data_IF_593210297191
#
_entry.id   IF_593210297191
#
_cell.length_a   1.000
_cell.length_b   1.000
_cell.length_c   1.000
_cell.angle_alpha   90.00
_cell.angle_beta   90.00
_cell.angle_gamma   90.00
#
_symmetry.space_group_name_H-M   'P 1'
#
loop_
_entity.id
_entity.type
_entity.pdbx_description
1 polymer ?
#
# COMPACT_ATOMS: atom_id res chain seq x y z
N UNK A 1 -18.12 17.35 -23.96
CA UNK A 1 -17.45 16.04 -22.49
C UNK A 1 -17.34 16.03 -21.58
N UNK A 2 -18.33 15.89 -20.73
CA UNK A 2 -18.89 16.49 -19.19
C UNK A 2 -17.55 16.35 -18.19
N UNK A 3 -16.93 17.16 -17.57
CA UNK A 3 -16.38 17.16 -16.85
C UNK A 3 -16.74 16.74 -15.50
N UNK A 4 -16.60 15.17 -14.78
CA UNK A 4 -16.69 14.63 -13.72
C UNK A 4 -16.48 15.68 -12.08
N UNK A 5 -17.24 16.10 -11.56
CA UNK A 5 -16.98 17.35 -10.91
C UNK A 5 -16.54 16.76 -9.06
N UNK A 6 -16.82 15.85 -9.16
CA UNK A 6 -16.74 15.10 -7.91
C UNK A 6 -16.11 14.08 -8.34
N UNK A 7 -15.51 13.76 -6.92
CA UNK A 7 -13.88 12.43 -6.75
C UNK A 7 -14.60 10.92 -7.28
N UNK A 8 -15.87 10.73 -6.50
CA UNK A 8 -16.75 9.46 -6.92
C UNK A 8 -16.75 9.22 -8.39
N UNK A 9 -17.76 10.20 -8.94
CA UNK A 9 -18.19 10.16 -10.07
C UNK A 9 -16.79 10.03 -11.15
N UNK A 10 -15.57 10.61 -10.93
CA UNK A 10 -14.56 10.48 -11.91
C UNK A 10 -13.85 9.45 -11.45
N UNK A 11 -13.83 8.98 -10.16
CA UNK A 11 -13.14 7.40 -10.12
C UNK A 11 -14.18 6.50 -10.77
N UNK A 12 -15.23 6.72 -10.65
CA UNK A 12 -16.38 5.59 -11.38
C UNK A 12 -16.01 5.18 -12.83
N UNK A 13 -15.65 6.16 -13.18
CA UNK A 13 -15.32 5.95 -14.82
C UNK A 13 -14.02 5.28 -15.24
N UNK A 14 -14.11 4.40 -15.64
CA UNK A 14 -12.57 3.40 -15.82
C UNK A 14 -11.39 4.45 -16.80
N UNK A 15 -12.14 5.15 -17.96
CA UNK A 15 -11.14 5.66 -18.56
C UNK A 15 -10.39 6.76 -17.56
N UNK A 16 -11.24 7.08 -16.85
CA UNK A 16 -10.16 8.19 -16.07
C UNK A 16 -9.36 7.56 -15.37
N UNK A 17 -9.75 6.91 -14.44
CA UNK A 17 -8.75 5.81 -13.39
C UNK A 17 -7.65 5.80 -13.81
N UNK A 18 -7.51 4.91 -15.45
CA UNK A 18 -6.52 4.26 -16.37
C UNK A 18 -5.75 5.37 -16.45
N UNK A 19 -6.35 6.90 -17.13
CA UNK A 19 -5.46 8.10 -16.95
C UNK A 19 -4.83 8.39 -15.67
N UNK A 20 -5.60 8.34 -14.60
CA UNK A 20 -5.06 9.10 -13.82
C UNK A 20 -3.82 8.14 -13.14
N UNK A 21 -4.10 6.76 -12.78
CA UNK A 21 -3.08 6.34 -12.95
C UNK A 21 -2.05 6.20 -14.14
N UNK A 22 -2.27 6.23 -15.20
CA UNK A 22 -0.63 6.32 -16.01
C UNK A 22 -0.06 7.63 -15.78
N UNK A 23 -0.46 8.60 -15.53
CA UNK A 23 0.08 9.94 -15.43
C UNK A 23 0.47 10.57 -14.11
N UNK A 24 0.19 9.58 -13.29
CA UNK A 24 0.79 9.10 -12.02
C UNK A 24 1.97 8.88 -11.84
N UNK A 25 2.21 7.23 -12.73
CA UNK A 25 3.33 6.31 -12.83
C UNK A 25 3.95 7.09 -13.57
N UNK A 26 4.10 8.17 -14.31
CA UNK A 26 4.80 8.96 -15.35
C UNK A 26 5.45 9.57 -14.06
N UNK A 27 5.04 10.45 -13.32
CA UNK A 27 5.71 11.85 -12.57
C UNK A 27 6.22 11.23 -11.65
N UNK A 28 6.15 9.76 -10.71
CA UNK A 28 6.89 8.92 -10.01
C UNK A 28 8.13 8.37 -10.77
N UNK A 29 7.99 8.24 -11.99
CA UNK A 29 9.02 6.70 -12.33
C UNK A 29 10.02 8.42 -12.98
N UNK A 30 9.30 9.51 -13.48
CA UNK A 30 9.95 11.07 -13.43
C UNK A 30 11.20 11.34 -12.16
N UNK A 31 10.71 11.37 -11.17
CA UNK A 31 10.96 11.57 -9.75
C UNK A 31 11.94 10.17 -9.44
N UNK A 32 12.67 9.14 -10.59
CA UNK A 32 13.56 8.33 -9.98
C UNK A 32 12.71 7.53 -8.42
N UNK A 33 11.47 7.08 -8.69
CA UNK A 33 10.51 6.52 -7.88
C UNK A 33 10.23 5.22 -8.76
N UNK A 34 10.62 3.82 -7.96
CA UNK A 34 10.47 2.89 -8.46
C UNK A 34 8.60 2.61 -8.24
N UNK A 35 8.04 2.18 -9.57
CA UNK A 35 6.39 2.06 -9.78
C UNK A 35 6.09 0.56 -10.06
N UNK A 36 5.66 0.03 -9.21
CA UNK A 36 4.73 -1.60 -9.55
C UNK A 36 3.51 -1.45 -9.87
N UNK A 37 2.64 -1.69 -10.63
CA UNK A 37 0.97 -2.04 -10.77
C UNK A 37 0.54 -3.40 -10.77
N UNK A 38 -0.54 -3.10 -10.15
CA UNK A 38 -1.38 -4.64 -9.77
C UNK A 38 -2.50 -4.45 -10.99
N UNK A 39 -2.90 -6.00 -11.19
CA UNK A 39 -3.75 -6.05 -12.81
C UNK A 39 -5.19 -5.38 -11.76
N UNK A 40 -5.15 -6.31 -10.77
CA UNK A 40 -6.51 -5.87 -9.98
C UNK A 40 -6.11 -5.39 -8.61
N UNK A 41 -6.08 -5.45 -7.07
CA UNK A 41 -5.96 -4.72 -5.95
C UNK A 41 -4.42 -5.18 -5.55
N UNK A 42 -3.57 -4.34 -5.48
CA UNK A 42 -2.43 -3.67 -4.99
C UNK A 42 -1.77 -4.54 -3.78
N UNK A 43 -2.88 -4.99 -2.81
CA UNK A 43 -2.54 -5.04 -1.45
C UNK A 43 -1.06 -6.13 -1.53
N UNK A 44 -1.63 -7.68 -2.40
CA UNK A 44 -0.59 -8.51 -2.07
C UNK A 44 0.63 -8.22 -2.87
N UNK A 45 0.50 -7.20 -3.96
CA UNK A 45 1.60 -6.73 -4.62
C UNK A 45 2.60 -6.13 -3.70
N UNK A 46 2.06 -5.15 -2.48
CA UNK A 46 2.54 -4.44 -1.85
C UNK A 46 2.66 -5.09 -1.21
N UNK A 47 2.80 -6.07 0.17
CA UNK A 47 3.26 -7.00 0.93
C UNK A 47 4.43 -8.29 0.15
N UNK A 48 4.55 -8.42 -0.98
CA UNK A 48 5.29 -9.40 -1.99
C UNK A 48 6.24 -8.45 -2.22
N UNK A 49 6.15 -6.81 -2.09
CA UNK A 49 7.27 -6.31 -2.69
C UNK A 49 8.58 -5.68 -1.53
N UNK A 50 7.01 -5.87 -0.22
CA UNK A 50 8.27 -5.90 0.58
C UNK A 50 9.32 -6.80 1.32
N UNK A 51 8.57 -7.62 1.16
CA UNK A 51 9.24 -9.12 1.47
C UNK A 51 10.57 -9.43 0.58
N UNK A 52 10.49 -9.19 -0.78
CA UNK A 52 11.22 -8.93 -1.74
C UNK A 52 12.71 -8.01 -1.22
N UNK A 53 12.23 -6.59 -0.68
CA UNK A 53 13.00 -5.49 -0.24
C UNK A 53 13.40 -6.04 1.49
N UNK A 54 13.10 -6.60 2.08
CA UNK A 54 13.30 -6.70 3.35
C UNK A 54 15.02 -7.44 3.29
N UNK A 55 14.87 -8.24 2.46
CA UNK A 55 16.44 -9.10 2.26
C UNK A 55 17.32 -7.95 1.98
N UNK A 56 17.30 -6.59 1.63
CA UNK A 56 18.48 -6.27 1.57
C UNK A 56 18.34 -4.99 2.54
N UNK A 57 17.34 -4.61 2.71
CA UNK A 57 16.74 -2.96 3.73
C UNK A 57 15.65 -3.04 4.35
N UNK A 58 15.90 -2.81 5.68
CA UNK A 58 15.21 -1.88 6.35
C UNK A 58 13.50 -2.02 5.64
N UNK A 59 12.54 -2.43 5.50
CA UNK A 59 11.52 -2.25 4.76
C UNK A 59 10.59 -1.82 5.81
N UNK A 60 9.99 -0.55 5.29
CA UNK A 60 8.38 -0.01 5.74
C UNK A 60 7.52 0.17 4.82
N UNK A 61 6.07 -0.92 4.81
CA UNK A 61 4.79 -0.64 4.49
C UNK A 61 4.11 0.80 4.99
N UNK A 62 3.47 1.67 4.01
CA UNK A 62 2.85 2.52 4.22
C UNK A 62 1.39 2.42 3.95
N UNK A 63 0.20 2.49 4.34
CA UNK A 63 -1.31 2.52 3.72
C UNK A 63 -1.90 3.17 5.13
N UNK A 64 -3.40 3.38 4.65
CA UNK A 64 -4.27 3.82 5.38
C UNK A 64 -4.94 2.57 6.19
N UNK A 65 -4.98 1.26 4.72
CA UNK A 65 -5.98 0.33 4.67
C UNK A 65 -5.60 -0.86 5.85
N UNK A 66 -6.59 -0.87 6.87
CA UNK A 66 -6.30 -2.27 7.80
C UNK A 66 -5.67 -3.32 7.37
N UNK A 67 -6.52 -4.27 5.57
CA UNK A 67 -6.42 -5.21 5.19
C UNK A 67 -4.62 -5.50 4.58
N UNK A 68 -3.91 -4.35 4.32
CA UNK A 68 -2.36 -4.33 4.37
C UNK A 68 -2.01 -4.76 5.68
N UNK A 69 -2.46 -4.59 6.69
CA UNK A 69 -1.82 -4.96 8.15
C UNK A 69 -1.50 -6.80 8.11
N UNK A 70 -3.28 -6.66 7.81
CA UNK A 70 -3.61 -8.27 7.85
C UNK A 70 -2.96 -9.32 7.24
N UNK A 71 -3.09 -8.91 5.64
CA UNK A 71 -1.97 -9.58 4.44
C UNK A 71 -0.20 -9.37 5.01
N UNK A 72 0.24 -8.37 5.65
CA UNK A 72 1.30 -8.43 5.96
C UNK A 72 1.63 -9.35 7.14
N UNK A 73 1.20 -9.18 8.44
CA UNK A 73 0.83 -10.34 9.27
C UNK A 73 1.12 -11.87 9.24
N UNK A 74 0.06 -12.32 7.68
CA UNK A 74 -0.14 -13.12 7.50
C UNK A 74 0.72 -13.69 6.81
N UNK A 75 1.75 -13.03 5.85
CA UNK A 75 2.50 -13.48 5.11
C UNK A 75 3.85 -13.17 5.15
N UNK A 76 4.37 -12.59 6.51
CA UNK A 76 5.55 -12.11 7.03
C UNK A 76 6.00 -13.65 7.80
N UNK A 77 7.05 -14.18 7.13
CA UNK A 77 8.12 -15.08 8.15
C UNK A 77 8.09 -14.69 9.38
N UNK A 78 7.96 -15.58 10.41
CA UNK A 78 8.41 -15.73 11.87
C UNK A 78 9.82 -14.96 12.31
N UNK A 79 10.69 -15.31 11.14
CA UNK A 79 12.32 -14.44 11.22
C UNK A 79 12.56 -12.98 11.04
N UNK A 80 11.44 -12.59 10.19
CA UNK A 80 11.66 -11.70 9.31
C UNK A 80 10.41 -10.71 10.01
N UNK A 81 10.64 -8.98 9.92
CA UNK A 81 10.15 -7.96 10.63
C UNK A 81 10.04 -6.80 9.51
N UNK A 82 8.64 -6.95 9.40
CA UNK A 82 8.11 -5.99 8.02
C UNK A 82 7.61 -4.58 8.99
N UNK A 83 8.09 -3.37 9.06
CA UNK A 83 7.11 -2.33 9.26
C UNK A 83 6.24 -2.17 8.71
N UNK A 84 4.64 -1.48 9.60
CA UNK A 84 3.76 -0.74 8.89
C UNK A 84 3.37 0.54 9.27
N UNK A 85 3.28 0.91 8.72
CA UNK A 85 3.15 3.07 9.10
C UNK A 85 1.70 2.89 8.46
N UNK A 86 1.00 3.15 9.27
CA UNK A 86 -1.08 3.55 9.58
C UNK A 86 -0.58 5.08 9.42
N UNK A 87 -1.34 5.63 8.35
CA UNK A 87 -1.79 6.90 7.86
C UNK A 87 -2.64 7.53 8.21
N UNK A 88 -3.14 8.72 9.41
CA UNK A 88 -4.69 8.89 10.10
C UNK A 88 -4.75 10.41 9.00
N UNK A 89 -5.84 10.38 9.00
CA UNK A 89 -6.62 11.42 7.78
C UNK A 89 -6.69 12.62 9.03
N UNK A 90 -6.57 12.74 9.97
CA UNK A 90 -7.35 13.36 11.02
C UNK A 90 -6.07 14.78 11.79
N UNK A 91 -5.26 13.82 12.18
CA UNK A 91 -3.97 14.31 12.41
C UNK A 91 -2.80 14.13 11.84
N UNK A 92 -1.68 14.83 11.50
CA UNK A 92 -0.27 14.14 11.50
C UNK A 92 0.35 13.34 12.27
N UNK A 93 -0.41 12.19 12.96
CA UNK A 93 -0.17 11.53 13.76
C UNK A 93 0.08 9.91 12.80
N UNK A 94 1.41 9.26 13.03
CA UNK A 94 1.80 8.46 12.24
C UNK A 94 1.53 6.90 13.54
N UNK A 95 1.22 6.14 13.16
CA UNK A 95 1.24 4.91 14.16
C UNK A 95 2.05 3.77 13.73
N UNK A 96 2.86 3.38 13.89
CA UNK A 96 4.07 1.83 13.72
C UNK A 96 3.59 0.77 13.97
N UNK A 97 3.60 -0.17 13.59
CA UNK A 97 3.00 -1.48 14.15
C UNK A 97 4.16 -2.12 13.04
N UNK A 98 4.36 -3.78 13.88
CA UNK A 98 5.11 -4.56 13.35
C UNK A 98 4.38 -5.86 12.84
N UNK A 99 4.65 -6.32 11.76
CA UNK A 99 4.08 -7.48 11.42
C UNK A 99 3.93 -8.66 12.63
N UNK A 100 4.85 -8.87 13.28
CA UNK A 100 4.86 -9.68 14.70
C UNK A 100 4.19 -9.26 15.61
N UNK A 101 3.46 -7.70 15.96
CA UNK A 101 2.67 -7.03 17.10
C UNK A 101 1.52 -7.56 16.86
N UNK A 102 0.94 -8.59 16.54
CA UNK A 102 -0.21 -9.45 16.47
C UNK A 102 -0.16 -10.83 16.26
N UNK A 103 0.56 -11.65 16.63
CA UNK A 103 1.06 -12.83 16.99
C UNK A 103 0.85 -13.28 18.13
N UNK A 104 0.82 -12.44 19.41
CA UNK A 104 0.45 -12.34 20.89
C UNK A 104 -1.51 -13.13 20.76
N UNK A 105 -2.31 -12.90 19.72
CA UNK A 105 -3.37 -13.49 19.88
C UNK A 105 -3.46 -14.90 19.16
N UNK A 106 -4.43 -15.67 19.99
CA UNK A 106 -4.51 -17.14 19.47
C UNK A 106 -5.16 -17.41 18.22
N UNK A 107 -4.64 -17.74 16.87
CA UNK A 107 -5.17 -18.25 15.96
C UNK A 107 -6.53 -18.82 16.43
N UNK A 108 -7.45 -18.31 15.53
CA UNK A 108 -8.73 -18.89 15.88
C UNK A 108 -8.40 -20.75 15.19
#
# INVERSE_FOLDING_TARGET
MTVPTNQQQFLANTHNKSRLISRLSQKLKAADIFVKQANNDADVLIIETSLEKFNTNTTIVVGEDVDLLIILTARTPTDRIIYFLKLIKAQIETKLHSSQSLTSYPKC
#
